data_IF_308541257561
#
_entry.id   IF_308541257561
#
_cell.length_a   1.000
_cell.length_b   1.000
_cell.length_c   1.000
_cell.angle_alpha   90.00
_cell.angle_beta   90.00
_cell.angle_gamma   90.00
#
_symmetry.space_group_name_H-M   'P 1'
#
loop_
_entity.id
_entity.type
_entity.pdbx_description
1 polymer ?
#
# COMPACT_ATOMS: atom_id res chain seq x y z
N UNK A 1 -1.75 -7.48 -23.63
CA UNK A 1 -3.54 -7.36 -23.89
C UNK A 1 -3.64 -5.51 -24.05
N UNK A 2 -5.21 -5.49 -24.29
CA UNK A 2 -5.52 -4.02 -24.01
C UNK A 2 -6.12 -3.74 -22.56
N UNK A 3 -5.92 -2.46 -22.21
CA UNK A 3 -6.91 -2.43 -20.69
C UNK A 3 -8.49 -2.43 -20.87
N UNK A 4 -8.90 -2.03 -21.74
CA UNK A 4 -10.32 -2.74 -21.65
C UNK A 4 -10.91 -4.15 -21.65
N UNK A 5 -9.69 -5.04 -21.73
CA UNK A 5 -9.83 -6.17 -21.44
C UNK A 5 -9.51 -6.77 -20.14
N UNK A 6 -8.75 -5.88 -19.21
CA UNK A 6 -8.66 -6.59 -18.08
C UNK A 6 -9.00 -7.22 -17.26
N UNK A 7 -10.75 -7.15 -17.10
CA UNK A 7 -11.30 -7.86 -16.32
C UNK A 7 -11.55 -9.39 -16.95
N UNK A 8 -11.40 -9.89 -18.04
CA UNK A 8 -11.43 -11.24 -18.37
C UNK A 8 -9.84 -12.18 -17.69
N UNK A 9 -9.16 -11.42 -16.83
CA UNK A 9 -8.18 -12.11 -16.45
C UNK A 9 -8.43 -11.95 -14.72
N UNK A 10 -8.93 -12.62 -14.32
CA UNK A 10 -9.65 -12.45 -12.91
C UNK A 10 -8.55 -12.84 -11.93
N UNK A 11 -7.84 -13.67 -12.08
CA UNK A 11 -6.53 -14.37 -11.19
C UNK A 11 -5.15 -13.61 -10.73
N UNK A 12 -4.92 -13.00 -12.48
CA UNK A 12 -3.95 -11.81 -12.40
C UNK A 12 -4.07 -10.74 -11.27
N UNK A 13 -3.42 -10.34 -10.57
CA UNK A 13 -3.16 -9.64 -9.50
C UNK A 13 -2.51 -8.17 -10.13
N UNK A 14 -0.98 -8.43 -11.00
CA UNK A 14 -0.42 -7.28 -11.31
C UNK A 14 -0.06 -7.16 -12.69
N UNK A 15 -0.55 -6.36 -13.76
CA UNK A 15 -0.33 -5.83 -14.89
C UNK A 15 0.64 -4.90 -15.08
N UNK A 16 1.74 -4.67 -16.10
CA UNK A 16 2.95 -4.42 -16.20
C UNK A 16 2.34 -3.41 -17.68
N UNK A 17 2.12 -1.88 -17.54
CA UNK A 17 1.93 -1.49 -18.75
C UNK A 17 2.93 -1.07 -19.84
N UNK A 18 3.44 -1.22 -21.19
CA UNK A 18 3.94 -1.74 -21.92
C UNK A 18 4.14 -0.79 -23.17
N UNK A 19 2.64 0.02 -23.30
CA UNK A 19 2.87 0.89 -24.74
C UNK A 19 1.38 1.92 -23.89
N UNK A 20 1.62 2.90 -23.43
CA UNK A 20 0.70 4.20 -23.15
C UNK A 20 0.77 5.03 -23.72
N UNK A 21 1.09 4.88 -25.42
CA UNK A 21 1.32 6.04 -26.19
C UNK A 21 0.02 6.20 -26.98
N UNK A 22 -0.97 5.25 -26.79
CA UNK A 22 -2.51 5.79 -27.15
C UNK A 22 -3.47 6.82 -26.41
N UNK A 23 -3.82 7.81 -26.68
CA UNK A 23 -4.26 9.15 -26.26
C UNK A 23 -5.28 8.20 -25.48
N UNK A 24 -6.04 7.37 -25.59
CA UNK A 24 -7.25 6.59 -25.28
C UNK A 24 -6.31 5.65 -24.43
N UNK A 25 -7.08 5.70 -23.28
CA UNK A 25 -6.25 4.84 -22.12
C UNK A 25 -6.75 3.43 -22.46
N UNK A 26 -8.24 3.36 -22.75
CA UNK A 26 -8.42 1.82 -23.09
C UNK A 26 -7.89 1.13 -24.34
N UNK A 27 -6.79 1.59 -24.94
CA UNK A 27 -6.06 1.09 -26.01
C UNK A 27 -4.72 0.80 -25.55
N UNK A 28 -4.30 1.45 -24.32
CA UNK A 28 -3.30 0.87 -23.31
C UNK A 28 -2.24 -0.69 -23.57
N UNK A 29 -1.60 -0.99 -23.75
CA UNK A 29 -0.73 -2.22 -23.97
C UNK A 29 -0.66 -2.56 -22.29
N UNK A 30 -1.20 -3.74 -21.95
CA UNK A 30 -0.62 -4.16 -20.55
C UNK A 30 -0.23 -5.55 -20.72
N UNK A 31 0.45 -6.19 -19.64
CA UNK A 31 0.79 -7.49 -19.86
C UNK A 31 1.07 -8.21 -18.23
N UNK A 32 0.32 -9.52 -18.06
CA UNK A 32 0.39 -9.82 -16.68
C UNK A 32 1.34 -10.04 -16.37
N UNK A 33 1.70 -9.87 -15.10
CA UNK A 33 2.91 -10.72 -14.16
C UNK A 33 3.14 -11.63 -13.44
N UNK A 34 3.96 -12.20 -12.97
CA UNK A 34 3.90 -13.46 -11.74
C UNK A 34 4.35 -12.61 -10.56
N UNK A 35 4.26 -11.14 -10.37
CA UNK A 35 4.80 -10.41 -9.02
C UNK A 35 3.76 -11.08 -7.80
N UNK A 36 3.66 -10.96 -6.65
CA UNK A 36 3.94 -11.06 -5.20
C UNK A 36 3.16 -9.76 -4.76
N UNK A 37 3.94 -9.17 -5.11
CA UNK A 37 4.19 -7.76 -4.58
C UNK A 37 4.49 -6.25 -5.71
N UNK A 38 3.84 -4.73 -5.37
CA UNK A 38 4.39 -4.05 -6.28
C UNK A 38 5.68 -3.72 -6.29
N UNK A 39 6.25 -3.74 -6.87
CA UNK A 39 7.95 -3.62 -7.14
C UNK A 39 8.13 -2.41 -7.00
N UNK A 40 9.62 -2.13 -6.63
CA UNK A 40 10.02 -0.50 -5.70
C UNK A 40 10.75 0.13 -7.69
N UNK A 41 10.47 -0.60 -8.71
CA UNK A 41 11.58 -0.48 -9.81
C UNK A 41 10.55 0.71 -10.86
N UNK A 42 10.94 1.24 -11.64
CA UNK A 42 10.52 2.42 -12.43
C UNK A 42 9.43 2.14 -13.18
N UNK A 43 8.41 1.94 -13.29
CA UNK A 43 6.83 1.46 -13.94
C UNK A 43 6.24 1.84 -13.77
N UNK A 44 4.78 1.35 -14.66
CA UNK A 44 3.47 1.63 -14.45
C UNK A 44 2.57 0.42 -14.28
N UNK A 45 1.64 0.31 -13.50
CA UNK A 45 1.16 -1.15 -12.95
C UNK A 45 -0.32 -0.91 -12.89
N UNK A 46 -0.98 -1.63 -13.23
CA UNK A 46 -2.13 -2.00 -13.08
C UNK A 46 -2.63 -3.33 -12.32
N UNK A 47 -3.06 -2.71 -10.57
CA UNK A 47 -3.05 -3.72 -9.72
C UNK A 47 -4.56 -3.98 -9.24
N UNK A 48 -4.87 -5.25 -9.05
CA UNK A 48 -5.93 -6.17 -8.54
C UNK A 48 -6.40 -5.18 -7.71
N UNK A 49 -7.38 -4.44 -7.02
CA UNK A 49 -7.73 -3.55 -5.84
C UNK A 49 -9.14 -4.24 -5.41
N UNK A 50 -9.86 -3.34 -4.28
CA UNK A 50 -11.50 -3.33 -3.79
C UNK A 50 -11.43 -2.05 -3.75
N UNK A 51 -12.56 -1.41 -4.24
CA UNK A 51 -13.47 -0.19 -3.31
C UNK A 51 -13.79 -0.97 -2.28
N UNK A 52 -13.60 -0.19 -1.12
CA UNK A 52 -14.14 -0.44 0.64
C UNK A 52 -14.78 0.75 0.73
N UNK A 53 -16.33 0.42 0.90
CA UNK A 53 -17.78 1.16 1.59
C UNK A 53 -17.98 0.82 2.82
N UNK A 54 -18.49 1.57 3.66
CA UNK A 54 -19.29 0.44 5.10
C UNK A 54 -19.95 -0.35 4.43
N UNK A 55 -20.49 -0.58 3.28
CA UNK A 55 -21.66 -1.23 2.99
C UNK A 55 -21.49 -2.87 2.40
N UNK A 56 -20.06 -2.28 1.36
CA UNK A 56 -19.55 -3.65 0.66
C UNK A 56 -18.33 -3.43 0.57
N UNK A 57 -17.61 -4.20 -0.42
CA UNK A 57 -15.81 -4.64 -1.16
C UNK A 57 -16.77 -4.73 -2.57
N UNK A 58 -16.53 -4.41 -3.63
CA UNK A 58 -15.85 -4.17 -5.17
C UNK A 58 -14.78 -4.40 -5.53
N UNK A 59 -14.66 -5.37 -6.72
CA UNK A 59 -13.40 -5.75 -7.64
C UNK A 59 -13.11 -4.47 -8.38
N UNK A 60 -11.90 -4.09 -8.12
CA UNK A 60 -11.53 -3.17 -8.99
C UNK A 60 -10.07 -3.23 -9.76
N UNK A 61 -9.42 -2.33 -10.85
CA UNK A 61 -8.36 -2.12 -10.50
C UNK A 61 -7.69 -0.56 -10.54
N UNK A 62 -6.58 -0.37 -9.88
CA UNK A 62 -5.86 0.26 -9.27
C UNK A 62 -4.60 0.89 -10.50
N UNK A 63 -4.00 1.70 -11.02
CA UNK A 63 -3.07 2.37 -11.81
C UNK A 63 -2.11 2.89 -10.41
N UNK A 64 -0.92 2.33 -10.82
CA UNK A 64 -0.11 2.69 -9.43
C UNK A 64 1.22 3.06 -10.85
N UNK A 65 1.71 4.18 -10.33
CA UNK A 65 3.13 4.41 -10.64
C UNK A 65 3.94 4.01 -9.89
N UNK A 66 5.35 3.50 -9.93
CA UNK A 66 6.33 3.35 -9.50
C UNK A 66 7.72 4.08 -9.79
N UNK A 67 8.88 4.45 -9.26
CA UNK A 67 9.29 3.97 -7.78
C UNK A 67 8.55 4.21 -6.84
N UNK A 68 8.09 5.52 -6.77
CA UNK A 68 7.30 6.41 -5.71
C UNK A 68 5.71 5.88 -6.10
N UNK A 69 5.03 5.24 -5.21
CA UNK A 69 3.57 4.71 -4.87
C UNK A 69 2.34 5.69 -5.50
N UNK A 70 2.24 6.44 -6.53
CA UNK A 70 1.46 7.27 -6.75
C UNK A 70 0.54 6.29 -7.55
N UNK A 71 -0.96 6.29 -6.86
CA UNK A 71 -2.08 6.15 -7.28
C UNK A 71 -2.81 7.15 -7.86
N UNK A 72 -3.48 7.23 -8.80
CA UNK A 72 -4.53 7.92 -9.44
C UNK A 72 -5.68 7.56 -10.04
N UNK A 73 -5.67 6.37 -10.65
CA UNK A 73 -6.15 5.84 -11.84
C UNK A 73 -7.11 4.08 -10.95
N UNK A 74 -8.92 4.37 -11.57
CA UNK A 74 -9.14 3.12 -10.91
C UNK A 74 -10.24 2.61 -12.35
N UNK A 75 -9.92 1.56 -12.78
CA UNK A 75 -10.80 0.67 -13.34
C UNK A 75 -12.24 -0.02 -13.13
N UNK A 76 -12.95 0.54 -13.44
CA UNK A 76 -14.50 -0.62 -12.96
C UNK A 76 -14.94 -1.38 -13.70
N UNK A 77 -15.41 -2.20 -13.96
CA UNK A 77 -16.43 -3.20 -14.53
C UNK A 77 -17.78 -2.72 -14.35
N UNK A 78 -18.97 -2.00 -14.50
CA UNK A 78 -20.47 -2.48 -14.35
C UNK A 78 -21.09 -3.18 -15.58
N UNK A 79 -21.43 -4.17 -15.28
CA UNK A 79 -22.58 -4.69 -16.65
C UNK A 79 -21.53 -4.82 -17.67
N UNK A 80 -20.16 -5.56 -17.44
CA UNK A 80 -19.94 -5.92 -18.48
C UNK A 80 -19.00 -4.50 -19.28
N UNK A 81 -19.59 -3.06 -19.22
CA UNK A 81 -18.54 -2.03 -19.50
C UNK A 81 -17.61 -1.53 -18.52
N UNK A 82 -16.25 -1.19 -18.86
CA UNK A 82 -15.29 -1.09 -18.47
C UNK A 82 -15.18 0.88 -18.34
N UNK A 83 -14.58 1.28 -17.27
CA UNK A 83 -14.45 2.67 -17.42
C UNK A 83 -13.25 3.01 -16.21
N UNK A 84 -12.96 4.16 -16.48
CA UNK A 84 -12.04 4.49 -15.26
C UNK A 84 -12.38 5.92 -15.12
N UNK A 85 -12.05 5.91 -14.15
CA UNK A 85 -12.08 7.38 -13.03
C UNK A 85 -10.92 7.55 -12.19
N UNK A 86 -11.07 9.04 -11.96
CA UNK A 86 -9.75 8.95 -11.37
C UNK A 86 -10.22 8.22 -9.44
N UNK A 87 -9.28 8.28 -8.40
CA UNK A 87 -9.47 7.60 -7.33
C UNK A 87 -10.21 8.56 -6.49
N UNK A 88 -9.91 9.82 -6.87
CA UNK A 88 -10.35 10.87 -6.35
C UNK A 88 -11.88 11.25 -5.87
N UNK A 89 -12.12 10.33 -7.01
CA UNK A 89 -13.72 10.38 -7.57
C UNK A 89 -14.79 9.11 -7.13
N UNK A 90 -14.05 8.06 -6.51
CA UNK A 90 -14.57 6.98 -5.95
C UNK A 90 -15.24 7.50 -4.48
N UNK A 91 -16.20 6.95 -4.44
CA UNK A 91 -16.84 6.94 -3.05
C UNK A 91 -16.80 5.38 -2.00
N UNK A 92 -15.53 5.89 -1.03
CA UNK A 92 -14.93 5.02 -0.15
C UNK A 92 -13.51 5.14 -0.40
N UNK A 93 -12.47 3.83 -0.34
CA UNK A 93 -11.28 3.60 -0.15
C UNK A 93 -10.72 2.96 -1.23
N UNK A 94 -10.16 2.78 -2.12
CA UNK A 94 -9.80 2.00 -2.68
C UNK A 94 -8.15 1.64 -2.28
N UNK A 95 -8.05 0.14 -2.19
CA UNK A 95 -7.16 -0.15 -1.24
C UNK A 95 -6.81 -1.83 -3.00
N UNK A 96 -5.55 -1.72 -3.34
CA UNK A 96 -4.31 -2.88 -3.25
C UNK A 96 -4.80 -3.91 -2.92
N UNK A 97 -4.99 -5.49 -3.63
CA UNK A 97 -5.02 -7.01 -2.78
C UNK A 97 -3.91 -7.54 -3.00
N UNK A 98 -2.45 -6.68 -3.36
CA UNK A 98 -1.30 -7.10 -2.54
C UNK A 98 -0.36 -5.29 -1.90
N UNK A 99 0.79 -6.03 -1.20
CA UNK A 99 1.17 -5.09 -0.37
C UNK A 99 2.38 -4.20 -1.48
N UNK A 100 3.23 -3.52 -1.11
CA UNK A 100 3.91 -2.03 -2.40
C UNK A 100 5.26 -2.29 -1.50
N UNK A 101 6.75 -2.90 -2.12
CA UNK A 101 7.57 -2.59 -1.45
C UNK A 101 8.53 -1.44 -1.77
N UNK A 102 7.94 -0.46 -2.85
CA UNK A 102 7.52 1.17 -3.18
C UNK A 102 7.13 1.80 -2.32
N UNK A 103 8.12 3.06 -1.88
CA UNK A 103 7.68 3.70 -0.67
C UNK A 103 6.52 4.61 -1.44
N UNK A 104 5.51 5.34 0.09
CA UNK A 104 4.20 5.89 -0.58
C UNK A 104 4.02 6.23 0.48
N UNK A 105 2.36 7.30 0.55
CA UNK A 105 1.37 7.08 1.63
C UNK A 105 1.00 5.81 1.92
N UNK A 106 0.79 5.76 3.65
CA UNK A 106 0.47 4.43 4.24
C UNK A 106 -1.25 4.49 3.95
N UNK A 107 -1.82 5.54 3.80
CA UNK A 107 -3.29 5.67 3.81
C UNK A 107 -3.77 4.83 2.55
N UNK A 108 -2.78 4.67 1.74
CA UNK A 108 -3.36 3.59 0.36
C UNK A 108 -4.04 2.37 0.82
N UNK A 109 -3.20 1.94 1.61
CA UNK A 109 -3.75 0.95 2.13
C UNK A 109 -4.79 1.14 3.89
N UNK A 110 -4.99 2.17 4.12
CA UNK A 110 -5.86 2.56 5.53
C UNK A 110 -7.58 2.62 4.92
N UNK A 111 -8.37 1.95 4.43
CA UNK A 111 -9.81 1.91 4.77
C UNK A 111 -10.30 2.07 5.93
N UNK A 112 -10.70 3.39 6.08
CA UNK A 112 -11.07 3.76 7.64
C UNK A 112 -12.33 2.58 7.93
N UNK A 113 -13.14 2.85 7.07
CA UNK A 113 -14.31 1.98 7.30
C UNK A 113 -14.46 0.27 7.43
N UNK A 114 -13.08 -0.36 7.17
CA UNK A 114 -13.09 -1.07 6.98
C UNK A 114 -11.00 -1.58 6.84
N UNK A 115 -10.21 -1.33 8.16
CA UNK A 115 -9.34 -1.13 8.33
C UNK A 115 -8.36 -2.54 7.85
N UNK A 116 -9.12 -3.51 8.66
CA UNK A 116 -8.67 -4.97 8.73
C UNK A 116 -8.21 -5.71 7.18
N UNK A 117 -8.56 -5.16 6.41
CA UNK A 117 -8.64 -5.20 4.52
C UNK A 117 -7.41 -4.94 4.42
N UNK A 118 -6.67 -3.67 4.64
CA UNK A 118 -5.12 -3.28 4.10
C UNK A 118 -4.44 -3.95 5.20
N UNK A 119 -4.77 -4.20 6.68
CA UNK A 119 -3.90 -4.89 7.83
C UNK A 119 -3.72 -5.99 7.16
N UNK A 120 -4.96 -6.64 6.84
CA UNK A 120 -4.31 -8.18 6.00
C UNK A 120 -3.92 -8.28 4.67
N UNK A 121 -3.69 -7.59 4.01
CA UNK A 121 -2.90 -6.97 2.90
C UNK A 121 -1.62 -7.03 2.78
N UNK A 122 -1.05 -6.14 4.32
CA UNK A 122 0.47 -5.82 4.69
C UNK A 122 0.68 -7.04 5.20
N UNK A 123 -0.06 -7.22 6.20
CA UNK A 123 0.64 -8.53 7.22
C UNK A 123 1.07 -10.26 6.10
N UNK A 124 -0.26 -9.91 5.25
CA UNK A 124 0.68 -10.63 3.82
C UNK A 124 2.01 -10.68 2.68
N UNK A 125 1.40 -9.10 2.72
CA UNK A 125 3.03 -8.52 1.89
C UNK A 125 4.14 -9.09 2.75
N UNK A 126 3.78 -9.09 4.16
CA UNK A 126 5.22 -9.39 4.83
C UNK A 126 6.07 -10.54 4.85
N UNK A 127 4.98 -11.75 4.31
CA UNK A 127 6.23 -13.01 4.00
C UNK A 127 6.28 -13.22 2.93
N UNK A 128 6.07 -12.20 1.68
CA UNK A 128 6.68 -12.39 0.38
C UNK A 128 8.13 -11.12 0.15
N UNK A 129 7.72 -9.90 0.56
CA UNK A 129 8.53 -9.11 0.83
C UNK A 129 10.50 -9.65 0.92
N UNK A 130 11.03 -8.83 -0.09
CA UNK A 130 12.58 -8.94 0.12
C UNK A 130 12.61 -8.02 0.76
N UNK A 131 12.11 -6.35 0.89
CA UNK A 131 12.59 -5.72 1.87
C UNK A 131 11.01 -5.10 2.45
N UNK A 132 11.52 -5.57 3.62
CA UNK A 132 10.11 -5.23 4.84
C UNK A 132 9.84 -3.81 5.01
N UNK A 133 10.93 -3.11 4.86
CA UNK A 133 11.21 -1.75 5.54
C UNK A 133 9.21 -1.12 5.73
N UNK A 134 9.10 -0.90 4.30
CA UNK A 134 8.17 0.09 4.09
C UNK A 134 6.49 -0.57 4.26
N UNK A 135 6.58 -1.97 3.85
CA UNK A 135 5.05 -2.56 4.21
C UNK A 135 5.04 -2.61 5.92
N UNK A 136 5.91 -3.32 6.25
CA UNK A 136 6.35 -2.88 7.95
C UNK A 136 5.80 -1.70 8.54
N UNK A 137 6.19 -0.25 7.89
CA UNK A 137 6.34 0.83 8.70
C UNK A 137 4.66 1.69 8.22
N UNK A 138 4.35 0.92 6.77
CA UNK A 138 2.52 0.99 6.23
C UNK A 138 1.91 0.25 7.16
N UNK A 139 2.12 -1.23 7.38
CA UNK A 139 1.67 -1.56 8.97
C UNK A 139 1.53 -0.49 9.93
N UNK A 140 2.62 -0.37 11.02
CA UNK A 140 2.55 0.14 12.08
C UNK A 140 1.72 1.75 12.02
N UNK A 141 2.06 2.25 10.98
CA UNK A 141 1.13 3.47 10.91
C UNK A 141 -0.76 3.46 11.19
N UNK A 142 -1.00 2.61 9.99
CA UNK A 142 -2.37 2.14 10.70
C UNK A 142 -2.52 1.71 11.48
N UNK A 143 -1.61 0.40 12.21
CA UNK A 143 -2.20 -0.08 13.90
C UNK A 143 -1.95 1.02 14.63
N UNK A 144 -1.15 2.12 14.70
CA UNK A 144 -1.26 3.08 15.68
C UNK A 144 -2.91 3.81 15.46
N UNK A 145 -3.05 4.19 14.58
CA UNK A 145 -4.15 4.88 14.07
C UNK A 145 -5.42 4.47 14.52
N UNK A 146 -5.42 2.72 14.25
CA UNK A 146 -6.58 1.74 15.20
C UNK A 146 -6.22 1.42 16.47
N UNK A 147 -5.10 2.22 17.51
CA UNK A 147 -4.84 2.42 18.74
C UNK A 147 -4.47 0.67 19.02
N UNK A 148 -3.91 0.06 18.34
CA UNK A 148 -2.78 -1.29 18.93
C UNK A 148 -1.74 -1.40 18.86
N UNK A 149 -1.50 -0.61 20.07
CA UNK A 149 -0.16 -0.07 20.04
C UNK A 149 1.03 -1.04 20.01
N UNK A 150 0.53 -2.16 20.74
CA UNK A 150 1.63 -3.24 21.09
C UNK A 150 2.15 -3.93 19.45
N UNK A 151 0.89 -4.23 19.06
CA UNK A 151 0.86 -4.44 17.23
C UNK A 151 1.94 -3.37 16.39
N UNK A 152 1.72 -2.16 16.46
CA UNK A 152 2.45 -1.14 15.76
C UNK A 152 3.65 -0.86 16.01
N UNK A 153 3.97 -1.37 17.57
CA UNK A 153 5.27 -1.34 17.65
C UNK A 153 6.22 -2.60 17.47
N UNK A 154 5.32 -3.90 17.21
CA UNK A 154 5.89 -4.92 16.43
C UNK A 154 6.40 -4.63 14.91
N UNK A 155 5.82 -3.83 14.32
CA UNK A 155 5.52 -3.80 12.79
C UNK A 155 6.50 -2.39 12.61
N UNK A 156 6.73 -1.56 13.57
CA UNK A 156 7.75 -0.54 13.21
C UNK A 156 9.35 -0.93 13.47
N UNK A 157 9.59 -1.89 14.49
CA UNK A 157 10.57 -3.00 14.96
C UNK A 157 11.24 -3.43 13.23
N UNK A 158 10.06 -4.18 12.87
CA UNK A 158 10.77 -4.74 11.45
C UNK A 158 11.02 -3.95 10.48
N UNK A 159 10.00 -2.75 10.66
CA UNK A 159 10.75 -1.87 9.54
C UNK A 159 12.52 -1.20 10.75
N UNK A 160 12.41 -1.12 11.73
CA UNK A 160 13.90 -0.66 12.16
C UNK A 160 15.15 -2.01 12.04
N UNK A 161 14.58 -2.80 11.52
CA UNK A 161 15.79 -4.23 11.82
C UNK A 161 16.01 -3.98 9.74
N UNK A 162 15.00 -3.38 8.92
CA UNK A 162 15.14 -3.56 7.69
C UNK A 162 15.44 -2.84 7.26
N UNK A 163 16.33 -1.62 7.35
CA UNK A 163 16.56 -0.69 6.97
C UNK A 163 15.36 0.45 7.21
N UNK A 164 15.33 1.51 8.15
CA UNK A 164 14.26 2.08 7.95
C UNK A 164 13.96 2.95 7.00
N UNK A 165 12.50 3.31 6.39
CA UNK A 165 12.69 4.19 5.16
C UNK A 165 12.96 5.69 5.39
N UNK A 166 12.50 6.11 7.04
CA UNK A 166 13.09 7.26 7.69
C UNK A 166 13.40 7.09 8.96
N UNK A 167 13.95 8.12 9.44
CA UNK A 167 14.40 9.13 10.96
C UNK A 167 12.93 8.63 11.59
N UNK A 168 11.92 8.76 11.05
CA UNK A 168 10.64 9.61 11.29
C UNK A 168 9.82 8.20 12.69
N UNK A 169 10.52 7.10 12.37
CA UNK A 169 10.12 5.52 12.95
C UNK A 169 11.01 5.53 13.87
N UNK A 170 11.69 6.17 14.46
CA UNK A 170 11.94 6.00 15.97
C UNK A 170 11.46 7.25 16.88
N UNK A 171 10.72 8.46 16.25
CA UNK A 171 10.15 8.91 16.54
C UNK A 171 8.71 8.26 17.23
N UNK A 172 8.28 7.37 15.91
CA UNK A 172 6.71 7.00 16.31
C UNK A 172 7.23 5.43 17.55
N UNK A 173 7.90 4.67 17.29
CA UNK A 173 8.65 4.08 18.48
C UNK A 173 8.48 4.68 19.77
N UNK A 174 9.23 5.59 20.06
CA UNK A 174 9.79 6.67 21.01
C UNK A 174 8.16 6.76 21.43
N UNK A 175 7.04 7.59 21.03
CA UNK A 175 5.64 8.08 21.30
C UNK A 175 5.33 6.50 21.59
N UNK A 176 5.00 5.58 21.15
CA UNK A 176 4.39 4.54 21.34
C UNK A 176 4.77 3.61 22.58
N UNK A 177 6.06 3.83 22.94
CA UNK A 177 6.58 3.40 24.00
C UNK A 177 6.47 4.11 25.42
N UNK A 178 6.08 5.65 25.17
CA UNK A 178 5.56 6.32 26.48
C UNK A 178 4.66 6.13 26.93
N UNK A 179 3.29 5.52 25.62
CA UNK A 179 1.87 5.49 25.58
C UNK A 179 1.95 4.29 26.92
N UNK A 180 2.92 3.33 26.62
CA UNK A 180 2.31 1.81 27.23
C UNK A 180 3.09 1.63 28.61
N UNK A 181 3.84 2.96 29.27
CA UNK A 181 4.98 3.18 30.42
C UNK A 181 6.11 2.38 29.95
N UNK A 182 6.67 2.39 29.14
CA UNK A 182 8.11 1.64 28.79
C UNK A 182 9.17 3.02 28.94
N UNK A 183 9.66 3.87 30.16
CA UNK A 183 10.29 4.36 29.91
C UNK A 183 11.93 4.18 29.14
N UNK A 184 12.19 2.94 29.81
CA UNK A 184 13.90 2.84 28.88
C UNK A 184 13.71 2.47 27.51
N UNK A 185 12.70 2.20 26.87
CA UNK A 185 12.45 2.04 25.04
C UNK A 185 12.16 3.47 24.42
N UNK A 186 11.22 4.06 25.19
CA UNK A 186 10.85 5.31 25.41
C UNK A 186 12.71 6.48 25.14
N UNK A 187 13.15 6.57 26.11
CA UNK A 187 14.20 7.12 26.10
C UNK A 187 15.17 6.46 25.20
N UNK A 188 15.30 5.46 24.72
CA UNK A 188 15.98 4.22 23.66
C UNK A 188 16.24 5.15 22.39
N UNK A 189 14.64 5.48 21.78
CA UNK A 189 14.34 5.33 20.94
C UNK A 189 14.28 7.17 20.51
N UNK A 190 13.98 8.30 21.62
CA UNK A 190 14.11 9.81 21.24
C UNK A 190 15.54 9.81 21.16
N UNK A 191 16.44 9.11 21.72
CA UNK A 191 17.77 9.87 21.50
C UNK A 191 18.23 8.82 20.02
N UNK A 192 17.84 7.84 19.64
CA UNK A 192 18.05 7.91 17.96
C UNK A 192 17.55 8.55 16.92
N UNK A 193 16.82 8.89 17.40
CA UNK A 193 16.23 10.25 16.57
C UNK A 193 16.77 11.48 16.66
N UNK A 194 16.98 11.78 17.81
CA UNK A 194 17.78 12.97 17.84
C UNK A 194 19.26 12.90 17.22
N UNK A 195 19.77 11.60 17.25
CA UNK A 195 21.23 11.23 16.39
C UNK A 195 20.93 11.85 15.04
N UNK A 196 19.65 11.26 14.85
CA UNK A 196 19.58 11.26 13.32
C UNK A 196 19.44 12.55 12.32
N UNK A 197 18.85 13.58 13.47
CA UNK A 197 18.67 15.13 13.04
C UNK A 197 19.78 16.07 13.57
N UNK A 198 20.77 15.63 13.74
CA UNK A 198 21.98 16.62 14.60
C UNK A 198 23.59 16.38 13.61
#
# INVERSE_FOLDING_TARGET
>A
MKLQDIFNFKDIKIFTVTDDSDDDQFNWIINPTDFDLIPEDEGYYFVKAFIVTEANTTDCFLGILTPERFAEQVVISTNGQVTIESIYDIDGSVIPVVAAECFGNYELYYAKENPQIGIDILKSGLTHAVNKSVIAEDLGYILRDEGRTSEAIEAFKISEENTPSSEYIYNELAELYREIGDTNNQIKYEQLFNAGNS
#
